data_IF_810520016576
#
_entry.id   IF_810520016576
#
_cell.length_a   1.000
_cell.length_b   1.000
_cell.length_c   1.000
_cell.angle_alpha   90.00
_cell.angle_beta   90.00
_cell.angle_gamma   90.00
#
_symmetry.space_group_name_H-M   'P 1'
#
loop_
_entity.id
_entity.type
_entity.pdbx_description
1 polymer ?
#
# COMPACT_ATOMS: atom_id res chain seq x y z
N UNK A 1 -11.79 16.07 -9.45
CA UNK A 1 -12.87 17.04 -8.90
C UNK A 1 -13.68 15.99 -7.60
N UNK A 2 -13.13 15.03 -7.51
CA UNK A 2 -14.47 14.58 -6.15
C UNK A 2 -13.82 14.43 -5.27
N UNK A 3 -12.38 14.00 -5.20
CA UNK A 3 -11.61 13.50 -3.78
C UNK A 3 -11.32 14.81 -2.98
N UNK A 4 -11.02 16.15 -3.53
CA UNK A 4 -10.56 16.99 -2.92
C UNK A 4 -11.69 17.43 -2.11
N UNK A 5 -13.13 18.05 -2.64
CA UNK A 5 -14.17 18.27 -2.52
C UNK A 5 -15.00 17.50 -1.50
N UNK A 6 -14.52 15.91 -1.76
CA UNK A 6 -15.48 14.81 -0.57
C UNK A 6 -14.69 14.54 0.71
N UNK A 7 -13.12 15.04 0.61
CA UNK A 7 -12.47 15.41 2.22
C UNK A 7 -12.58 15.80 2.60
N UNK A 8 -12.54 17.94 2.19
CA UNK A 8 -13.26 19.08 2.48
C UNK A 8 -14.68 18.93 3.42
N UNK A 9 -15.38 17.94 3.12
CA UNK A 9 -16.71 17.94 3.63
C UNK A 9 -16.73 18.04 5.69
N UNK A 10 -15.23 17.02 5.58
CA UNK A 10 -15.38 16.27 6.99
C UNK A 10 -14.03 16.58 7.66
N UNK A 11 -13.02 17.13 6.67
CA UNK A 11 -11.30 17.19 7.25
C UNK A 11 -11.04 18.48 6.42
N UNK A 12 -10.59 19.54 7.62
CA UNK A 12 -10.60 20.93 7.14
C UNK A 12 -8.85 20.73 6.07
N UNK A 13 -8.65 21.25 5.26
CA UNK A 13 -7.37 20.84 4.34
C UNK A 13 -5.97 22.05 4.67
N UNK A 14 -4.86 22.12 4.96
CA UNK A 14 -4.33 23.47 5.04
C UNK A 14 -3.28 23.18 3.84
N UNK A 15 -2.57 24.72 3.73
CA UNK A 15 -1.51 24.37 2.86
C UNK A 15 -0.07 23.53 2.89
N UNK A 16 0.37 23.09 2.21
CA UNK A 16 1.03 21.59 2.05
C UNK A 16 0.80 20.23 2.05
N UNK A 17 -0.67 19.98 2.39
CA UNK A 17 -1.24 18.86 2.86
C UNK A 17 -1.61 17.73 1.29
N UNK A 18 -0.70 16.67 1.57
CA UNK A 18 -1.15 15.78 0.75
C UNK A 18 -2.09 14.93 0.10
N UNK A 19 -2.99 14.35 -0.81
CA UNK A 19 -3.28 13.45 -0.93
C UNK A 19 -3.11 12.82 -2.18
N UNK A 20 -3.18 11.49 -1.07
CA UNK A 20 -2.53 10.01 -2.08
C UNK A 20 -4.17 9.55 -2.95
N UNK A 21 -3.97 9.50 -4.19
CA UNK A 21 -5.39 9.78 -5.29
C UNK A 21 -5.64 7.80 -4.89
N UNK A 22 -4.54 6.88 -4.51
CA UNK A 22 -4.75 5.43 -4.69
C UNK A 22 -3.86 5.19 -6.05
N UNK A 23 -3.54 3.82 -5.58
CA UNK A 23 -2.78 2.67 -6.84
C UNK A 23 -3.81 1.82 -7.81
N UNK A 24 -3.38 1.94 -9.38
CA UNK A 24 -4.03 0.72 -9.98
C UNK A 24 -4.52 0.02 -9.16
N UNK A 25 -4.81 -1.29 -9.80
CA UNK A 25 -4.89 -2.97 -9.24
C UNK A 25 -3.95 -3.21 -9.57
N UNK A 26 -3.53 -4.64 -8.55
CA UNK A 26 -2.31 -5.38 -8.87
C UNK A 26 -0.82 -4.96 -8.18
N UNK A 27 -0.61 -4.11 -7.17
CA UNK A 27 -0.21 -4.28 -6.56
C UNK A 27 0.92 -5.24 -5.82
N UNK A 28 2.27 -5.53 -5.57
CA UNK A 28 2.94 -7.01 -5.18
C UNK A 28 3.70 -6.45 -3.75
N UNK A 29 3.62 -7.46 -3.04
CA UNK A 29 5.19 -7.19 -2.14
C UNK A 29 6.21 -7.17 -2.49
N UNK A 30 7.46 -6.21 -1.67
CA UNK A 30 8.73 -6.40 -2.22
C UNK A 30 9.66 -6.72 -1.25
N UNK A 31 10.89 -6.91 -1.42
CA UNK A 31 11.55 -7.60 -0.48
C UNK A 31 13.13 -6.62 -0.30
N UNK A 32 13.53 -6.35 1.17
CA UNK A 32 15.01 -5.64 1.11
C UNK A 32 16.05 -6.22 -0.04
N UNK A 33 16.00 -5.01 -0.58
CA UNK A 33 17.40 -4.73 -2.20
C UNK A 33 16.73 -4.77 -3.24
N UNK A 34 15.53 -5.21 -3.48
CA UNK A 34 14.57 -4.60 -4.41
C UNK A 34 15.02 -2.93 -4.73
N UNK A 35 14.40 -3.03 -6.21
CA UNK A 35 14.85 -1.17 -6.80
C UNK A 35 13.56 -1.05 -7.12
N UNK A 36 12.41 -0.33 -6.62
CA UNK A 36 11.59 0.47 -7.09
C UNK A 36 11.14 1.59 -7.83
N UNK A 37 10.56 2.05 -9.03
CA UNK A 37 10.23 3.00 -9.88
C UNK A 37 8.91 3.10 -9.75
N UNK A 38 8.44 4.26 -9.64
CA UNK A 38 7.21 4.32 -9.45
C UNK A 38 7.16 6.30 -10.65
N UNK A 39 6.90 5.93 -11.67
CA UNK A 39 7.04 6.75 -12.74
C UNK A 39 5.44 7.72 -13.08
N UNK A 40 4.97 8.62 -12.89
CA UNK A 40 3.82 9.81 -14.19
C UNK A 40 4.04 10.57 -15.12
N UNK A 41 3.59 10.51 -15.94
CA UNK A 41 3.89 11.04 -17.37
C UNK A 41 3.39 12.39 -17.18
N UNK A 42 4.47 13.37 -17.10
CA UNK A 42 5.17 14.57 -17.01
C UNK A 42 5.26 15.09 -16.06
N UNK A 43 5.21 14.01 -15.04
CA UNK A 43 6.24 14.25 -13.52
C UNK A 43 7.20 13.96 -13.40
N UNK A 44 7.65 12.71 -13.73
CA UNK A 44 8.83 11.99 -13.81
C UNK A 44 8.85 10.64 -13.07
N UNK A 45 10.12 10.49 -12.96
CA UNK A 45 10.27 8.91 -11.92
C UNK A 45 10.96 9.16 -10.58
N UNK A 46 10.67 8.39 -9.44
CA UNK A 46 10.97 8.44 -7.92
C UNK A 46 10.94 7.10 -8.23
N UNK A 47 12.61 6.91 -7.58
CA UNK A 47 12.94 5.57 -7.54
C UNK A 47 14.03 5.57 -6.19
N UNK A 48 13.12 4.51 -5.37
CA UNK A 48 13.83 3.79 -4.21
C UNK A 48 14.54 2.52 -4.05
N UNK A 49 15.50 2.08 -3.40
CA UNK A 49 15.99 1.03 -3.04
C UNK A 49 14.96 0.64 -1.42
N UNK A 50 14.41 -0.31 -1.42
CA UNK A 50 13.71 -1.31 -0.54
C UNK A 50 15.27 -1.76 0.54
N UNK A 51 15.30 -1.54 1.70
CA UNK A 51 15.81 -1.71 2.86
C UNK A 51 14.91 -2.40 3.71
N UNK A 52 15.87 -3.01 5.20
CA UNK A 52 15.19 -3.56 6.37
C UNK A 52 15.16 -2.07 7.07
N UNK A 53 14.11 -1.87 7.77
CA UNK A 53 13.73 -0.70 8.43
C UNK A 53 14.96 -0.90 9.80
N UNK A 54 15.26 0.47 10.31
CA UNK A 54 16.10 0.60 11.06
C UNK A 54 15.17 0.57 12.56
N UNK A 55 14.09 0.80 12.68
CA UNK A 55 13.28 1.04 13.87
C UNK A 55 12.18 0.32 13.70
N UNK A 56 11.62 0.07 14.68
CA UNK A 56 9.95 -0.97 14.57
C UNK A 56 9.05 0.10 14.31
N UNK A 57 8.20 -1.14 13.99
CA UNK A 57 6.41 -0.25 13.53
C UNK A 57 6.15 0.24 14.97
N UNK A 58 5.68 1.40 14.46
CA UNK A 58 4.54 2.04 15.90
C UNK A 58 3.80 1.34 16.39
N UNK A 59 3.40 1.21 17.28
CA UNK A 59 2.09 0.54 17.82
C UNK A 59 0.95 1.30 18.54
N UNK A 60 1.34 2.74 18.55
CA UNK A 60 0.51 4.16 18.78
C UNK A 60 -0.12 4.77 17.92
N UNK A 61 -0.30 4.35 16.68
CA UNK A 61 -0.92 5.17 15.49
C UNK A 61 -1.02 4.03 14.27
N UNK A 62 -2.19 4.04 13.76
CA UNK A 62 -2.20 3.23 12.37
C UNK A 62 -2.88 2.01 12.88
N UNK A 63 -3.42 1.31 11.39
CA UNK A 63 -3.21 0.29 11.43
C UNK A 63 -2.40 -0.72 11.59
N UNK A 64 -2.44 -1.62 12.58
CA UNK A 64 -0.94 -2.70 12.75
C UNK A 64 -0.82 -3.78 11.98
N UNK A 65 0.07 -3.73 10.80
CA UNK A 65 0.46 -4.56 10.14
C UNK A 65 0.02 -6.24 10.47
N UNK A 66 -0.87 -7.08 9.97
CA UNK A 66 -0.95 -8.45 10.23
C UNK A 66 -0.50 -9.58 8.67
N UNK A 67 -0.32 -10.75 9.44
CA UNK A 67 0.37 -12.08 8.38
C UNK A 67 -0.88 -13.23 8.18
N UNK A 68 -2.19 -12.45 8.28
CA UNK A 68 -3.32 -13.53 8.43
C UNK A 68 -3.61 -14.21 6.73
N UNK A 69 -3.70 -15.34 6.88
CA UNK A 69 -3.97 -15.89 5.76
C UNK A 69 -4.60 -15.12 4.49
N UNK A 70 -5.43 -14.29 4.95
CA UNK A 70 -6.30 -13.35 3.71
C UNK A 70 -5.72 -12.52 3.22
N UNK A 71 -4.93 -11.62 4.44
CA UNK A 71 -3.81 -10.79 3.56
C UNK A 71 -2.53 -11.09 2.90
N UNK A 72 -2.47 -12.20 3.19
CA UNK A 72 -1.15 -12.78 2.57
C UNK A 72 -1.86 -13.04 1.03
N UNK A 73 -3.08 -13.76 0.51
CA UNK A 73 -3.68 -14.24 -0.26
C UNK A 73 -4.02 -12.80 -0.99
N UNK A 74 -4.64 -11.65 -0.54
CA UNK A 74 -4.88 -10.17 -1.13
C UNK A 74 -3.39 -10.12 -1.47
N UNK A 75 -2.12 -9.91 -0.99
CA UNK A 75 -1.19 -9.11 -0.81
C UNK A 75 -0.14 -10.12 -1.98
N UNK A 76 -0.56 -11.30 -2.20
CA UNK A 76 0.62 -11.96 -3.40
C UNK A 76 -0.48 -12.35 -4.73
N UNK A 77 -1.82 -12.07 -4.64
CA UNK A 77 -2.64 -12.23 -5.41
C UNK A 77 -2.74 -13.50 -6.39
N UNK A 78 -2.17 -13.90 -7.91
CA UNK A 78 -2.03 -14.78 -8.53
C UNK A 78 -0.83 -15.70 -7.87
N UNK A 79 0.02 -14.68 -7.20
CA UNK A 79 1.30 -15.53 -6.69
C UNK A 79 0.85 -16.96 -5.15
N UNK A 80 -0.33 -16.24 -4.96
CA UNK A 80 -0.68 -16.83 -3.67
C UNK A 80 -0.34 -18.48 -3.61
N UNK A 81 -0.04 -19.48 -2.84
CA UNK A 81 0.08 -21.05 -3.04
C UNK A 81 -1.40 -21.68 -2.81
N UNK A 82 -2.36 -21.07 -2.51
CA UNK A 82 -3.55 -21.89 -1.81
C UNK A 82 -4.28 -20.99 -3.00
N UNK A 83 -4.33 -20.06 -3.80
CA UNK A 83 -5.31 -19.42 -4.97
C UNK A 83 -6.17 -20.87 -5.84
N UNK A 84 -7.29 -20.48 -5.11
CA UNK A 84 -8.09 -21.49 -5.92
C UNK A 84 -8.95 -22.36 -4.72
N UNK A 85 -8.19 -22.69 -3.63
CA UNK A 85 -8.41 -23.80 -2.89
C UNK A 85 -9.27 -22.72 -1.93
N UNK A 86 -10.54 -23.48 -1.56
CA UNK A 86 -11.68 -22.58 -0.31
C UNK A 86 -10.66 -23.34 0.93
N UNK A 87 -10.17 -22.78 1.71
CA UNK A 87 -9.78 -22.84 3.10
C UNK A 87 -10.91 -23.88 3.92
N UNK A 88 -10.90 -25.18 4.58
CA UNK A 88 -11.69 -25.82 5.10
C UNK A 88 -12.30 -25.16 6.23
N UNK A 89 -13.40 -25.00 6.12
CA UNK A 89 -14.82 -24.33 6.54
C UNK A 89 -14.16 -25.26 8.24
N UNK A 90 -13.97 -24.13 9.17
CA UNK A 90 -13.26 -24.29 10.37
C UNK A 90 -15.06 -24.10 11.05
#
# INVERSE_FOLDING_TARGET
HYLVADLARTITLLPGDMIFSGTPANSRPVQPGDVVTVEVEGLGALTNTIVTGPVPIRDDCGAQPTESEEVLSTALGGDWEFRGIRPPQR
#
